data_IF_110696117730
#
_entry.id   IF_110696117730
#
_cell.length_a   1.000
_cell.length_b   1.000
_cell.length_c   1.000
_cell.angle_alpha   90.00
_cell.angle_beta   90.00
_cell.angle_gamma   90.00
#
_symmetry.space_group_name_H-M   'P 1'
#
loop_
_entity.id
_entity.type
_entity.pdbx_description
1 polymer ?
#
# COMPACT_ATOMS: atom_id res chain seq x y z
N UNK A 1 -14.31 7.05 14.41
CA UNK A 1 -14.20 6.56 12.79
C UNK A 1 -14.63 4.90 12.21
N UNK A 2 -15.57 4.87 11.52
CA UNK A 2 -16.27 3.02 11.47
C UNK A 2 -14.94 2.12 10.78
N UNK A 3 -14.82 1.19 11.27
CA UNK A 3 -13.86 0.27 10.92
C UNK A 3 -14.65 -0.24 9.40
N UNK A 4 -13.35 -0.36 8.85
CA UNK A 4 -13.70 -0.83 7.55
C UNK A 4 -13.87 -2.56 7.39
N UNK A 5 -12.74 -2.99 8.08
CA UNK A 5 -12.96 -4.34 8.38
C UNK A 5 -13.67 -5.41 8.97
N UNK A 6 -13.94 -6.29 8.54
CA UNK A 6 -14.74 -7.10 9.42
C UNK A 6 -14.33 -8.29 10.10
N UNK A 7 -15.29 -9.08 10.77
CA UNK A 7 -14.27 -9.83 11.03
C UNK A 7 -14.55 -11.66 9.87
N UNK A 8 -13.48 -12.23 9.92
CA UNK A 8 -13.75 -13.51 9.06
C UNK A 8 -15.23 -14.19 8.96
N UNK A 9 -15.51 -14.39 10.45
CA UNK A 9 -17.38 -14.68 10.45
C UNK A 9 -18.25 -14.07 9.67
N UNK A 10 -17.75 -13.07 9.27
CA UNK A 10 -19.12 -12.33 8.56
C UNK A 10 -18.86 -12.32 7.34
N UNK A 11 -17.59 -13.55 6.43
CA UNK A 11 -17.66 -13.44 5.39
C UNK A 11 -18.44 -14.25 4.47
N UNK A 12 -19.60 -13.71 3.38
CA UNK A 12 -20.13 -14.51 2.78
C UNK A 12 -19.82 -15.65 1.85
N UNK A 13 -20.56 -16.62 1.68
CA UNK A 13 -20.08 -17.55 1.22
C UNK A 13 -19.58 -17.50 -0.04
N UNK A 14 -20.50 -16.97 -0.67
CA UNK A 14 -19.81 -16.28 -2.36
C UNK A 14 -19.50 -14.63 -2.33
N UNK A 15 -18.48 -14.12 -3.31
CA UNK A 15 -18.13 -13.23 -4.16
C UNK A 15 -17.82 -13.33 -5.37
N UNK A 16 -18.53 -12.22 -6.45
CA UNK A 16 -18.11 -11.98 -7.62
C UNK A 16 -16.24 -11.80 -7.97
N UNK A 17 -15.82 -11.32 -7.02
CA UNK A 17 -14.45 -10.65 -7.26
C UNK A 17 -13.64 -10.96 -5.93
N UNK A 18 -12.75 -11.62 -5.70
CA UNK A 18 -11.91 -11.82 -4.18
C UNK A 18 -10.77 -11.13 -4.30
N UNK A 19 -10.14 -10.11 -4.18
CA UNK A 19 -8.87 -9.34 -4.30
C UNK A 19 -8.22 -9.45 -2.68
N UNK A 20 -6.75 -10.32 -3.16
CA UNK A 20 -5.63 -10.82 -2.44
C UNK A 20 -4.74 -9.87 -2.34
N UNK A 21 -4.64 -8.76 -0.69
CA UNK A 21 -4.02 -7.64 -0.65
C UNK A 21 -5.09 -6.53 -0.70
N UNK A 22 -4.56 -5.35 0.23
CA UNK A 22 -5.00 -4.05 0.22
C UNK A 22 -4.13 -2.84 -0.09
N UNK A 23 -3.14 -3.39 -0.80
CA UNK A 23 -2.29 -2.38 -1.40
C UNK A 23 -2.72 -1.41 -2.26
N UNK A 24 -2.33 -0.62 -3.05
CA UNK A 24 -2.47 -0.11 -4.58
C UNK A 24 -3.21 -0.26 -5.23
N UNK A 25 -2.76 -1.39 -5.36
CA UNK A 25 -3.36 -1.98 -6.90
C UNK A 25 -5.00 -2.67 -6.53
N UNK A 26 -4.56 -3.45 -5.56
CA UNK A 26 -5.99 -3.89 -4.69
C UNK A 26 -6.89 -3.16 -4.21
N UNK A 27 -6.55 -2.13 -3.41
CA UNK A 27 -7.47 -0.80 -3.33
C UNK A 27 -8.02 -0.57 -4.64
N UNK A 28 -7.60 0.20 -5.17
CA UNK A 28 -8.08 0.33 -6.75
C UNK A 28 -8.55 -0.29 -7.65
N UNK A 29 -8.40 -1.71 -7.31
CA UNK A 29 -9.17 -2.93 -8.11
C UNK A 29 -10.58 -3.07 -7.71
N UNK A 30 -10.80 -2.98 -6.05
CA UNK A 30 -11.43 -3.49 -5.37
C UNK A 30 -12.22 -2.38 -5.25
N UNK A 31 -12.04 -1.01 -5.46
CA UNK A 31 -12.74 0.16 -5.37
C UNK A 31 -13.29 0.20 -6.89
N UNK A 32 -12.75 -0.15 -8.05
CA UNK A 32 -13.36 0.45 -9.31
C UNK A 32 -14.54 -1.14 -9.42
N UNK A 33 -14.00 -2.11 -9.06
CA UNK A 33 -15.07 -3.26 -9.37
C UNK A 33 -16.52 -3.02 -8.43
N UNK A 34 -16.11 -2.62 -7.26
CA UNK A 34 -17.75 -2.61 -6.75
C UNK A 34 -18.47 -1.28 -6.55
N UNK A 35 -17.82 -0.21 -7.73
CA UNK A 35 -18.89 0.44 -8.76
C UNK A 35 -19.65 0.28 -9.46
N UNK A 36 -19.15 -1.33 -10.51
CA UNK A 36 -19.52 -1.85 -10.94
C UNK A 36 -20.80 -2.73 -10.78
N UNK A 37 -21.30 -2.27 -9.65
CA UNK A 37 -22.09 -3.21 -8.58
C UNK A 37 -22.09 -4.28 -8.55
N UNK A 38 -20.95 -5.16 -8.42
CA UNK A 38 -20.05 -6.10 -8.27
C UNK A 38 -20.17 -6.62 -6.41
N UNK A 39 -19.86 -8.02 -6.05
CA UNK A 39 -19.71 -8.02 -4.87
C UNK A 39 -18.24 -7.93 -4.54
N UNK A 40 -17.88 -7.33 -4.12
CA UNK A 40 -16.36 -7.47 -3.60
C UNK A 40 -15.61 -7.92 -2.40
N UNK A 41 -15.12 -9.11 -2.32
CA UNK A 41 -14.52 -9.53 -0.72
C UNK A 41 -12.60 -8.72 -1.04
N UNK A 42 -11.92 -7.91 0.05
CA UNK A 42 -10.60 -7.88 -0.25
C UNK A 42 -10.47 -9.09 1.31
N UNK A 43 -9.61 -9.47 0.95
CA UNK A 43 -8.65 -10.21 1.86
C UNK A 43 -7.22 -9.40 2.65
N UNK A 44 -6.81 -9.14 3.23
CA UNK A 44 -5.91 -8.65 4.15
C UNK A 44 -5.42 -9.25 5.46
N UNK A 45 -3.88 -9.78 4.91
CA UNK A 45 -3.28 -10.65 5.78
C UNK A 45 -2.98 -9.45 7.20
N UNK A 46 -2.68 -8.41 7.27
CA UNK A 46 -2.54 -7.32 8.39
C UNK A 46 -3.69 -6.94 8.95
N UNK A 47 -3.47 -6.06 9.91
CA UNK A 47 -4.58 -5.04 10.62
C UNK A 47 -5.28 -4.15 9.77
N UNK A 48 -6.34 -3.70 10.28
CA UNK A 48 -6.59 -2.43 9.99
C UNK A 48 -6.48 -1.78 11.19
N UNK A 49 -5.37 -0.37 10.73
CA UNK A 49 -4.68 0.40 12.03
C UNK A 49 -5.07 2.04 11.60
N UNK A 50 -6.35 2.21 12.73
CA UNK A 50 -6.48 3.32 12.84
C UNK A 50 -5.17 4.62 13.02
N UNK A 51 -5.76 5.90 12.90
CA UNK A 51 -4.70 6.94 12.46
C UNK A 51 -4.29 6.97 13.95
N UNK A 52 -4.77 6.72 14.70
CA UNK A 52 -3.50 7.22 16.22
C UNK A 52 -3.24 5.27 16.90
N UNK A 53 -3.76 4.36 15.82
CA UNK A 53 -2.94 3.29 16.55
C UNK A 53 -1.58 2.79 16.06
N UNK A 54 -0.99 3.55 15.04
CA UNK A 54 0.36 3.93 14.67
C UNK A 54 1.39 3.21 16.30
N UNK A 55 2.26 2.94 16.28
CA UNK A 55 3.30 2.31 17.13
C UNK A 55 4.09 4.04 17.83
N UNK A 56 3.94 4.37 18.53
CA UNK A 56 4.66 5.88 19.00
C UNK A 56 6.22 5.60 20.41
N UNK A 57 6.13 4.54 20.61
CA UNK A 57 7.28 3.72 20.93
C UNK A 57 8.71 3.06 20.50
N UNK A 58 9.32 2.97 20.73
CA UNK A 58 10.63 1.99 20.01
C UNK A 58 9.79 0.59 20.70
N UNK A 59 8.88 0.26 21.52
CA UNK A 59 8.89 -1.11 22.21
C UNK A 59 7.80 -1.77 21.45
N UNK A 60 7.15 -0.80 21.17
CA UNK A 60 5.47 -0.34 20.61
C UNK A 60 6.22 -1.11 18.53
N UNK A 61 6.99 -0.17 18.39
CA UNK A 61 7.40 -0.47 17.08
C UNK A 61 7.96 -1.50 16.72
N UNK A 62 9.18 -2.28 18.01
CA UNK A 62 9.37 -3.15 17.73
C UNK A 62 8.43 -4.99 17.01
N UNK A 63 7.19 -4.72 18.48
CA UNK A 63 6.09 -5.67 18.52
C UNK A 63 5.29 -6.01 17.03
N UNK A 64 5.16 -4.94 15.87
CA UNK A 64 4.92 -4.72 15.27
C UNK A 64 5.91 -5.10 13.70
N UNK A 65 7.51 -5.41 14.53
CA UNK A 65 8.01 -5.95 13.24
C UNK A 65 7.92 -7.24 12.54
N UNK A 66 7.91 -8.00 11.59
CA UNK A 66 7.88 -9.63 12.06
C UNK A 66 8.69 -9.24 10.31
N UNK A 67 9.78 -10.91 10.03
CA UNK A 67 10.47 -10.96 8.61
C UNK A 67 10.70 -12.35 8.22
N UNK A 68 10.97 -12.67 7.62
CA UNK A 68 11.65 -14.09 7.38
C UNK A 68 12.96 -13.80 6.94
N UNK A 69 13.85 -14.98 7.15
CA UNK A 69 15.13 -14.86 6.95
C UNK A 69 15.72 -16.30 5.86
N UNK A 70 15.54 -16.02 4.69
CA UNK A 70 15.36 -16.98 3.55
C UNK A 70 16.40 -17.41 3.62
N UNK A 71 17.72 -17.24 4.44
CA UNK A 71 18.95 -18.13 4.44
C UNK A 71 19.22 -19.03 5.39
N UNK A 72 18.00 -19.69 6.40
CA UNK A 72 18.08 -20.65 7.16
C UNK A 72 17.19 -21.68 6.70
N UNK A 73 17.95 -23.15 6.93
CA UNK A 73 17.55 -24.16 6.78
C UNK A 73 17.72 -24.43 8.55
N UNK A 74 15.70 -25.04 8.36
CA UNK A 74 14.76 -25.57 7.53
C UNK A 74 14.15 -24.33 6.99
N UNK A 75 13.25 -23.99 5.89
CA UNK A 75 12.78 -23.25 4.87
C UNK A 75 11.99 -22.36 6.14
N UNK A 76 12.07 -20.63 6.34
CA UNK A 76 11.60 -19.86 7.04
C UNK A 76 11.64 -20.40 8.75
N UNK A 77 12.75 -19.13 8.96
CA UNK A 77 12.85 -18.80 10.40
C UNK A 77 11.91 -17.70 10.41
N UNK A 78 10.97 -17.72 10.55
CA UNK A 78 9.55 -16.46 10.66
C UNK A 78 9.65 -16.06 11.93
N UNK A 79 9.88 -14.52 12.15
CA UNK A 79 10.11 -14.05 13.31
C UNK A 79 8.81 -13.07 13.58
N UNK A 80 8.28 -12.68 14.79
CA UNK A 80 7.18 -11.54 15.05
C UNK A 80 6.05 -12.36 14.79
N UNK A 81 4.82 -11.21 14.74
CA UNK A 81 3.60 -11.65 14.54
C UNK A 81 3.46 -11.81 12.88
N UNK A 82 2.67 -12.70 12.55
CA UNK A 82 2.11 -12.67 11.37
C UNK A 82 1.34 -11.96 10.74
N UNK A 83 0.81 -10.75 11.70
CA UNK A 83 -0.43 -9.43 11.20
C UNK A 83 0.61 -8.36 11.51
N UNK A 84 2.34 -8.45 11.81
CA UNK A 84 3.09 -7.25 12.14
C UNK A 84 3.42 -6.23 10.84
N UNK A 85 2.97 -5.02 11.32
CA UNK A 85 2.72 -4.36 10.06
C UNK A 85 4.53 -3.64 9.27
N UNK A 86 5.38 -4.07 9.66
CA UNK A 86 6.50 -4.29 9.18
C UNK A 86 7.14 -5.27 9.01
N UNK A 87 6.74 -6.26 7.62
CA UNK A 87 7.27 -7.28 7.29
C UNK A 87 8.59 -7.17 6.25
N UNK A 88 9.53 -7.90 6.43
CA UNK A 88 11.20 -7.62 6.30
C UNK A 88 11.82 -9.02 6.21
N UNK A 89 11.74 -8.97 4.48
CA UNK A 89 12.52 -9.76 3.88
C UNK A 89 13.74 -10.03 4.03
N UNK A 90 14.56 -10.88 4.60
CA UNK A 90 16.28 -10.78 4.38
C UNK A 90 16.47 -12.08 3.43
N UNK A 91 16.76 -11.39 2.36
CA UNK A 91 17.52 -12.59 1.11
C UNK A 91 18.99 -12.30 1.40
N UNK A 92 19.25 -13.30 0.39
CA UNK A 92 20.97 -12.65 0.42
C UNK A 92 21.67 -11.44 0.12
N UNK A 93 21.32 -10.85 -1.19
CA UNK A 93 21.59 -10.13 -1.56
C UNK A 93 20.99 -8.58 -1.33
N UNK A 94 19.46 -8.62 -1.40
CA UNK A 94 18.50 -7.82 -0.94
C UNK A 94 17.79 -7.66 0.14
N UNK A 95 17.42 -6.88 0.70
CA UNK A 95 16.73 -7.01 1.87
C UNK A 95 14.98 -6.03 1.60
N UNK A 96 14.12 -6.61 1.57
CA UNK A 96 13.00 -6.27 0.97
C UNK A 96 11.77 -5.47 1.91
N UNK A 97 11.54 -4.28 2.78
CA UNK A 97 10.73 -4.07 3.29
C UNK A 97 9.30 -3.89 3.02
N UNK A 98 7.98 -4.21 3.75
CA UNK A 98 6.43 -4.66 2.88
C UNK A 98 6.07 -3.83 4.21
N UNK A 99 4.60 -3.13 3.89
CA UNK A 99 3.64 -3.35 4.51
C UNK A 99 2.63 -4.07 4.86
N UNK A 100 2.24 -4.57 6.35
CA UNK A 100 1.06 -5.72 5.95
C UNK A 100 -0.04 -5.34 7.20
N UNK A 101 -1.16 -4.83 6.57
CA UNK A 101 -2.21 -4.03 6.95
C UNK A 101 -2.57 -3.53 5.91
N UNK A 102 -3.82 -3.28 6.46
CA UNK A 102 -5.35 -2.83 5.42
C UNK A 102 -4.90 -1.25 4.63
N UNK A 103 -4.37 -1.34 3.65
CA UNK A 103 -3.58 -0.32 2.91
C UNK A 103 -2.34 -0.62 2.45
N UNK A 104 -1.55 -1.95 2.83
CA UNK A 104 -0.12 -2.11 2.36
C UNK A 104 0.55 -1.11 2.97
N UNK A 105 1.82 -1.44 1.99
CA UNK A 105 2.85 -0.50 2.02
C UNK A 105 2.71 0.81 2.07
N UNK A 106 1.38 1.48 1.55
CA UNK A 106 0.66 2.84 1.95
C UNK A 106 0.92 3.58 3.17
N UNK A 107 1.21 2.07 4.49
CA UNK A 107 1.10 2.35 5.53
C UNK A 107 2.45 3.09 6.04
N UNK A 108 3.22 2.44 5.48
CA UNK A 108 5.13 2.67 5.83
C UNK A 108 5.71 3.29 4.96
N UNK A 109 4.99 3.75 3.79
CA UNK A 109 6.14 4.70 2.56
C UNK A 109 5.87 6.09 3.31
N UNK A 110 7.03 6.96 2.04
CA UNK A 110 7.10 8.11 2.55
C UNK A 110 6.22 8.90 1.71
N UNK A 111 5.37 8.17 0.93
CA UNK A 111 3.87 9.36 0.45
C UNK A 111 4.48 10.34 -0.72
N UNK A 112 5.21 10.04 -1.04
CA UNK A 112 5.95 10.70 -2.18
C UNK A 112 5.39 10.14 -3.46
N UNK A 113 4.44 10.98 -4.28
CA UNK A 113 3.72 11.09 -5.42
C UNK A 113 4.73 11.34 -6.56
N UNK A 114 5.23 10.31 -7.26
CA UNK A 114 6.31 11.46 -8.44
C UNK A 114 5.72 11.03 -9.88
N UNK A 115 5.59 10.95 -10.71
CA UNK A 115 5.15 10.42 -12.27
C UNK A 115 6.77 9.79 -12.74
N UNK A 116 6.82 8.87 -13.60
CA UNK A 116 8.11 8.36 -13.98
C UNK A 116 8.28 9.21 -15.20
N UNK A 117 10.06 9.89 -15.43
CA UNK A 117 10.12 10.39 -16.72
C UNK A 117 9.50 9.71 -17.63
N UNK A 118 8.99 10.50 -18.45
CA UNK A 118 9.14 9.45 -19.77
C UNK A 118 10.10 8.87 -20.50
N UNK A 119 11.36 9.34 -20.18
CA UNK A 119 12.55 8.39 -21.26
C UNK A 119 12.61 6.75 -20.36
N UNK A 120 11.93 6.48 -19.12
CA UNK A 120 12.19 5.20 -18.45
C UNK A 120 11.17 3.98 -19.58
N UNK A 121 10.04 4.57 -19.75
CA UNK A 121 9.25 4.01 -21.01
C UNK A 121 10.24 3.47 -22.58
N UNK A 122 11.52 4.04 -22.92
CA UNK A 122 12.31 3.77 -23.57
C UNK A 122 12.96 2.55 -23.66
N UNK A 123 12.91 1.84 -22.02
CA UNK A 123 13.81 0.91 -21.65
C UNK A 123 12.72 -0.51 -22.50
N UNK A 124 13.52 -1.69 -23.22
CA UNK A 124 13.17 -3.05 -23.66
C UNK A 124 12.23 -3.78 -22.36
N UNK A 125 12.64 -3.43 -21.27
CA UNK A 125 12.12 -4.12 -20.19
C UNK A 125 10.46 -4.11 -20.34
N UNK A 126 10.34 -3.10 -20.37
CA UNK A 126 8.38 -2.36 -20.57
C UNK A 126 8.07 -3.59 -21.66
N UNK A 127 6.75 -3.82 -21.55
CA UNK A 127 5.55 -4.19 -22.55
C UNK A 127 5.22 -3.36 -23.97
N UNK A 128 5.49 -3.63 -24.40
CA UNK A 128 5.05 -3.04 -26.04
C UNK A 128 3.49 -2.30 -25.98
N UNK A 129 2.83 -3.26 -25.11
CA UNK A 129 1.63 -2.52 -25.55
C UNK A 129 1.11 -1.66 -24.21
N UNK A 130 1.69 -1.23 -23.59
CA UNK A 130 2.02 -0.47 -22.44
C UNK A 130 2.35 1.14 -22.74
N UNK A 131 3.83 0.29 -23.50
CA UNK A 131 4.34 1.62 -24.23
C UNK A 131 3.54 2.40 -24.93
N UNK A 132 3.04 1.38 -26.04
CA UNK A 132 2.18 1.95 -27.32
C UNK A 132 0.29 2.53 -26.51
N UNK A 133 0.22 2.27 -25.58
CA UNK A 133 -0.70 3.10 -24.45
C UNK A 133 -0.86 4.16 -23.79
N UNK A 134 0.76 5.03 -23.80
CA UNK A 134 1.08 5.77 -23.38
C UNK A 134 0.61 7.27 -22.79
N UNK A 135 0.08 7.64 -24.52
CA UNK A 135 -0.62 8.83 -24.28
C UNK A 135 -2.11 8.49 -24.07
N UNK A 136 -2.53 7.24 -24.03
CA UNK A 136 -3.86 6.94 -24.00
C UNK A 136 -4.36 6.56 -22.40
N UNK A 137 -4.65 5.42 -22.13
CA UNK A 137 -5.15 4.61 -20.96
C UNK A 137 -3.90 4.75 -19.62
N UNK A 138 -2.56 5.04 -20.23
CA UNK A 138 -1.45 5.08 -18.79
C UNK A 138 -1.61 6.54 -18.33
N UNK A 139 -1.79 7.43 -19.67
CA UNK A 139 -1.63 9.31 -19.17
C UNK A 139 -3.11 9.30 -17.81
N UNK A 140 -4.01 8.62 -18.78
CA UNK A 140 -5.81 9.07 -18.06
C UNK A 140 -5.05 8.24 -16.65
N UNK A 141 -4.26 7.00 -16.55
CA UNK A 141 -4.23 6.81 -14.98
C UNK A 141 -3.46 7.26 -14.33
N UNK A 142 -2.30 8.17 -14.98
CA UNK A 142 -1.73 9.41 -13.87
C UNK A 142 -2.42 10.37 -13.47
N UNK A 143 -3.24 10.83 -14.26
CA UNK A 143 -4.26 12.06 -14.29
C UNK A 143 -5.06 11.52 -13.37
N UNK A 144 -5.61 10.52 -12.88
CA UNK A 144 -7.11 10.13 -12.30
C UNK A 144 -6.18 9.82 -10.87
N UNK A 145 -4.90 9.13 -10.61
CA UNK A 145 -4.45 9.11 -9.74
C UNK A 145 -4.14 10.39 -8.96
N UNK A 146 -3.26 10.85 -9.64
CA UNK A 146 -3.15 12.68 -8.76
C UNK A 146 -4.71 13.34 -8.68
N UNK A 147 -5.72 13.30 -9.53
CA UNK A 147 -6.94 13.54 -8.97
C UNK A 147 -7.76 12.76 -7.58
N UNK A 148 -7.44 11.58 -7.37
CA UNK A 148 -7.89 10.83 -6.23
C UNK A 148 -7.14 10.82 -4.73
N UNK A 149 -5.80 11.07 -4.98
CA UNK A 149 -4.58 11.14 -4.08
C UNK A 149 -4.26 12.27 -3.59
N UNK A 150 -4.68 13.20 -4.47
CA UNK A 150 -4.66 14.42 -3.88
C UNK A 150 -3.43 15.23 -3.41
N UNK A 151 -2.01 14.98 -4.37
CA UNK A 151 -0.79 15.25 -3.71
C UNK A 151 -0.43 16.96 -3.46
N UNK A 152 0.15 17.21 -2.26
CA UNK A 152 0.45 18.31 -2.10
C UNK A 152 1.78 18.74 -2.82
N UNK A 153 2.14 20.01 -3.37
CA UNK A 153 3.76 20.02 -4.06
C UNK A 153 4.43 20.57 -3.75
N UNK A 154 5.80 20.18 -3.24
CA UNK A 154 6.62 20.92 -1.94
C UNK A 154 6.46 22.40 -2.29
N UNK A 155 6.62 22.97 -3.62
CA UNK A 155 7.04 24.44 -3.63
C UNK A 155 5.79 25.47 -2.88
N UNK A 156 4.49 24.51 -2.67
CA UNK A 156 3.53 25.17 -1.92
C UNK A 156 3.37 25.20 -0.49
N UNK A 157 4.18 24.25 0.18
CA UNK A 157 5.03 24.36 1.48
C UNK A 157 5.72 25.71 1.53
N UNK A 158 4.74 26.26 1.50
CA UNK A 158 5.90 28.00 2.01
C UNK A 158 5.61 28.00 3.31
N UNK A 159 6.91 27.96 4.20
CA UNK A 159 7.14 27.93 5.88
C UNK A 159 7.15 26.81 6.51
N UNK A 160 8.06 26.70 7.10
CA UNK A 160 9.00 25.81 8.03
C UNK A 160 7.61 24.74 8.91
N UNK A 161 6.72 24.05 8.15
CA UNK A 161 5.52 22.63 8.33
C UNK A 161 6.52 21.76 8.08
N UNK A 162 6.47 21.04 9.74
CA UNK A 162 6.62 20.15 9.95
C UNK A 162 5.85 19.34 9.54
N UNK A 163 5.51 17.52 9.31
CA UNK A 163 4.71 16.47 9.14
C UNK A 163 3.63 16.73 10.18
N UNK A 164 3.65 17.48 11.26
CA UNK A 164 2.10 17.72 12.13
C UNK A 164 1.11 18.73 11.87
N UNK A 165 2.17 19.47 11.43
CA UNK A 165 1.17 21.13 10.75
C UNK A 165 0.25 21.03 9.58
N UNK A 166 0.41 19.59 8.55
CA UNK A 166 -0.23 19.50 7.66
C UNK A 166 -1.30 18.54 8.36
N UNK A 167 -1.32 17.71 9.28
CA UNK A 167 -2.36 16.63 10.09
C UNK A 167 -3.30 17.79 10.19
N UNK A 168 -2.87 18.71 11.23
CA UNK A 168 -3.62 20.25 12.03
C UNK A 168 -5.06 20.64 10.63
N UNK A 169 -4.05 20.67 9.11
CA UNK A 169 -5.61 21.43 8.42
C UNK A 169 -6.04 20.63 7.78
N UNK A 170 -6.51 19.17 8.18
CA UNK A 170 -6.97 18.22 7.79
C UNK A 170 -8.21 17.82 8.56
N UNK A 171 -8.03 17.99 9.43
CA UNK A 171 -9.32 18.11 10.82
C UNK A 171 -10.09 19.40 11.08
#
# INVERSE_FOLDING_TARGET
MKRLSSSPGDLAERYAVVVVGSGYGGGVVAARLARTGQSVCVLERGEEIPIDGFPATREALRDRFQGVMERRTPPDDHSGSWSGLFDVHFGRDMTVLRGCGLGGTSLIGAQLMQEPHPEVFNESCWPDALVADREGGLRAGFERAREILEPLCFSSLSGSSSRGQAIDRLA
#
